data_IF_196903309315
#
_entry.id   IF_196903309315
#
_cell.length_a   1.000
_cell.length_b   1.000
_cell.length_c   1.000
_cell.angle_alpha   90.00
_cell.angle_beta   90.00
_cell.angle_gamma   90.00
#
_symmetry.space_group_name_H-M   'P 1'
#
loop_
_entity.id
_entity.type
_entity.pdbx_description
1 polymer ?
#
# COMPACT_ATOMS: atom_id res chain seq x y z
N UNK A 1 -49.44 -8.11 13.73
CA UNK A 1 -49.10 -8.59 14.81
C UNK A 1 -47.49 -8.13 15.24
N UNK A 2 -47.92 -6.83 16.63
CA UNK A 2 -46.29 -6.46 16.79
C UNK A 2 -45.17 -6.88 17.28
N UNK A 3 -43.88 -7.32 17.05
CA UNK A 3 -43.10 -8.24 17.42
C UNK A 3 -42.94 -7.88 18.74
N UNK A 4 -42.41 -8.77 19.54
CA UNK A 4 -42.40 -8.82 21.24
C UNK A 4 -41.59 -9.28 21.34
N UNK A 5 -40.64 -8.96 21.94
CA UNK A 5 -39.51 -9.78 22.65
C UNK A 5 -39.49 -10.27 24.29
N UNK A 6 -39.38 -11.62 24.62
CA UNK A 6 -39.48 -11.37 25.73
C UNK A 6 -38.51 -12.06 26.24
N UNK A 7 -37.85 -11.37 27.83
CA UNK A 7 -36.43 -11.06 28.12
C UNK A 7 -36.82 -11.57 29.38
N UNK A 8 -35.87 -12.64 29.88
CA UNK A 8 -35.31 -13.24 31.44
C UNK A 8 -34.88 -12.26 32.41
N UNK A 9 -34.87 -12.48 33.49
CA UNK A 9 -35.01 -11.55 34.41
C UNK A 9 -34.18 -10.77 34.50
N UNK A 10 -33.01 -10.79 34.16
CA UNK A 10 -31.85 -9.59 33.57
C UNK A 10 -32.04 -8.65 32.28
N UNK A 11 -33.05 -8.73 31.63
CA UNK A 11 -33.12 -8.13 30.60
C UNK A 11 -32.75 -8.85 29.08
N UNK A 12 -31.86 -9.65 29.26
CA UNK A 12 -31.35 -10.25 28.19
C UNK A 12 -32.89 -11.21 27.20
N UNK A 13 -33.00 -10.70 25.59
CA UNK A 13 -34.35 -11.12 25.34
C UNK A 13 -33.67 -13.14 24.88
N UNK A 14 -34.89 -13.71 25.47
CA UNK A 14 -34.56 -15.06 25.08
C UNK A 14 -35.52 -15.73 24.57
N UNK A 15 -36.61 -15.30 23.60
CA UNK A 15 -37.92 -15.23 22.71
C UNK A 15 -37.73 -14.40 21.81
N UNK A 16 -38.39 -14.44 20.51
CA UNK A 16 -38.98 -12.93 19.90
C UNK A 16 -40.44 -13.66 19.93
N UNK A 17 -41.69 -13.41 20.06
CA UNK A 17 -42.69 -14.05 19.20
C UNK A 17 -42.90 -12.48 18.27
N UNK A 18 -42.91 -13.12 17.05
CA UNK A 18 -43.51 -12.28 15.37
C UNK A 18 -44.34 -12.65 14.76
N UNK A 19 -44.67 -12.03 13.62
CA UNK A 19 -45.81 -12.35 12.61
C UNK A 19 -45.06 -13.28 11.38
N UNK A 20 -45.60 -14.21 11.13
CA UNK A 20 -45.15 -15.38 10.45
C UNK A 20 -44.65 -15.19 9.27
N UNK A 21 -45.40 -13.63 8.36
CA UNK A 21 -44.58 -13.41 6.98
C UNK A 21 -43.21 -12.60 7.31
N UNK A 22 -42.96 -12.23 8.58
CA UNK A 22 -41.80 -11.60 8.64
C UNK A 22 -40.96 -12.63 9.12
N UNK A 23 -41.41 -13.24 9.59
CA UNK A 23 -40.20 -14.80 10.35
C UNK A 23 -39.96 -15.40 9.19
N UNK A 24 -41.11 -15.77 7.92
CA UNK A 24 -40.31 -16.04 6.85
C UNK A 24 -39.09 -15.29 5.75
N UNK A 25 -39.49 -14.42 5.86
CA UNK A 25 -38.48 -13.29 5.30
C UNK A 25 -37.06 -13.41 5.88
N UNK A 26 -37.09 -13.61 7.19
CA UNK A 26 -35.92 -13.53 8.38
C UNK A 26 -34.74 -14.82 7.42
N UNK A 27 -36.17 -16.04 8.11
CA UNK A 27 -35.37 -17.07 7.17
C UNK A 27 -35.17 -17.23 5.96
N UNK A 28 -35.45 -16.88 4.97
CA UNK A 28 -34.89 -16.59 3.23
C UNK A 28 -33.60 -15.98 3.41
N UNK A 29 -33.29 -14.80 4.14
CA UNK A 29 -32.19 -13.98 4.10
C UNK A 29 -31.22 -14.64 5.14
N UNK A 30 -31.44 -15.76 6.14
CA UNK A 30 -30.27 -16.59 6.77
C UNK A 30 -29.91 -17.43 5.92
N UNK A 31 -31.18 -18.23 4.85
CA UNK A 31 -30.71 -19.44 4.22
C UNK A 31 -29.69 -18.71 2.82
N UNK A 32 -29.57 -17.50 2.61
CA UNK A 32 -28.52 -16.96 1.60
C UNK A 32 -27.13 -17.78 2.06
N UNK A 33 -27.00 -18.38 0.99
CA UNK A 33 -25.38 -18.78 1.16
C UNK A 33 -24.44 -16.92 1.65
N UNK A 34 -23.86 -17.14 2.77
CA UNK A 34 -22.65 -16.23 2.97
C UNK A 34 -21.78 -15.66 2.01
N UNK A 35 -22.09 -14.26 1.70
CA UNK A 35 -20.61 -13.57 0.86
C UNK A 35 -19.52 -14.27 1.23
N UNK A 36 -19.25 -14.74 -0.31
CA UNK A 36 -17.52 -15.24 0.18
C UNK A 36 -17.27 -14.60 1.14
N UNK A 37 -16.32 -15.07 2.16
CA UNK A 37 -15.02 -13.90 2.98
C UNK A 37 -14.53 -13.87 1.89
N UNK A 38 -14.05 -12.48 2.15
CA UNK A 38 -12.89 -11.98 0.96
C UNK A 38 -11.53 -12.40 1.19
N UNK A 39 -11.30 -13.23 0.32
CA UNK A 39 -9.93 -13.62 0.93
C UNK A 39 -8.97 -13.07 0.96
N UNK A 40 -8.74 -12.97 2.68
CA UNK A 40 -7.53 -11.80 2.56
C UNK A 40 -7.08 -12.72 2.19
N UNK A 41 -5.63 -12.19 1.53
CA UNK A 41 -4.68 -12.77 0.84
C UNK A 41 -3.90 -12.78 2.53
N UNK A 42 -3.33 -14.39 2.87
CA UNK A 42 -2.51 -14.29 4.08
C UNK A 42 -1.16 -13.59 3.58
N UNK A 43 -0.96 -12.30 3.91
CA UNK A 43 0.63 -11.26 3.68
C UNK A 43 1.12 -12.23 4.90
N UNK A 44 2.50 -12.21 4.94
CA UNK A 44 3.63 -11.99 5.89
C UNK A 44 3.45 -10.94 6.97
N UNK A 45 3.51 -11.40 8.37
CA UNK A 45 3.91 -10.16 9.74
C UNK A 45 5.20 -9.39 9.03
N UNK A 46 6.06 -10.06 8.69
CA UNK A 46 7.58 -9.54 7.95
C UNK A 46 7.76 -9.08 6.50
N UNK A 47 6.52 -9.05 6.00
CA UNK A 47 6.52 -8.43 4.67
C UNK A 47 6.48 -6.69 4.67
N UNK A 48 5.95 -5.88 6.04
CA UNK A 48 5.85 -4.79 6.43
C UNK A 48 7.19 -4.35 6.14
N UNK A 49 8.40 -4.70 7.66
CA UNK A 49 9.76 -5.01 7.43
C UNK A 49 10.51 -4.93 6.03
N UNK A 50 10.52 -6.09 5.46
CA UNK A 50 10.88 -6.09 4.41
C UNK A 50 10.91 -4.86 3.39
N UNK A 51 9.67 -4.82 3.29
CA UNK A 51 8.91 -3.70 2.27
C UNK A 51 9.53 -2.66 2.52
N UNK A 52 9.46 -1.78 3.67
CA UNK A 52 10.05 -0.44 4.11
C UNK A 52 11.00 -0.46 3.90
N UNK A 53 11.93 -1.33 4.52
CA UNK A 53 13.52 -1.57 4.06
C UNK A 53 14.21 -1.20 2.71
N UNK A 54 13.12 -2.50 2.29
CA UNK A 54 13.23 -2.02 0.58
C UNK A 54 13.51 -0.86 -0.09
N UNK A 55 12.17 -0.15 0.24
CA UNK A 55 11.69 1.16 -0.68
C UNK A 55 12.58 2.40 0.20
N UNK A 56 13.01 2.48 1.47
CA UNK A 56 14.02 2.95 1.81
C UNK A 56 15.23 2.89 1.06
N UNK A 57 15.97 1.60 1.07
CA UNK A 57 17.13 1.44 0.62
C UNK A 57 16.95 2.11 -0.90
N UNK A 58 16.28 1.68 -1.74
CA UNK A 58 15.83 1.92 -3.46
C UNK A 58 15.77 3.67 -3.54
N UNK A 59 14.58 4.49 -2.07
CA UNK A 59 14.54 5.69 -2.57
C UNK A 59 15.68 6.21 -2.30
N UNK A 60 16.52 6.08 -1.13
CA UNK A 60 18.03 6.44 -0.84
C UNK A 60 19.41 6.15 -2.06
N UNK A 61 18.80 5.14 -2.55
CA UNK A 61 19.83 4.81 -3.79
C UNK A 61 19.46 5.93 -5.18
N UNK A 62 18.00 6.19 -5.19
CA UNK A 62 17.94 7.13 -6.62
C UNK A 62 18.12 8.40 -5.61
N UNK A 63 17.94 8.60 -4.72
CA UNK A 63 18.55 10.26 -4.29
C UNK A 63 20.62 10.73 -4.52
N UNK A 64 20.88 9.16 -4.63
CA UNK A 64 22.41 9.09 -4.30
C UNK A 64 22.90 9.09 -5.74
N UNK A 65 22.27 8.18 -6.05
CA UNK A 65 22.50 8.13 -7.69
C UNK A 65 21.95 9.44 -8.63
N UNK A 66 21.06 10.09 -8.83
CA UNK A 66 20.80 11.67 -9.17
C UNK A 66 21.43 12.64 -8.80
N UNK A 67 22.30 12.79 -7.23
CA UNK A 67 23.48 13.59 -7.08
C UNK A 67 24.76 13.20 -7.27
N UNK A 68 24.86 11.98 -7.75
CA UNK A 68 26.17 11.81 -8.20
C UNK A 68 26.05 11.90 -9.88
N UNK A 69 25.37 11.56 -10.65
CA UNK A 69 25.71 11.85 -12.16
C UNK A 69 25.22 13.10 -12.21
N UNK A 70 24.59 13.94 -11.30
CA UNK A 70 24.48 15.84 -11.63
C UNK A 70 26.11 16.22 -11.28
N UNK A 71 26.92 15.61 -10.33
CA UNK A 71 27.99 15.95 -10.17
C UNK A 71 28.63 15.94 -11.41
N UNK A 72 28.72 14.61 -11.57
CA UNK A 72 29.36 14.05 -13.01
C UNK A 72 29.16 15.15 -14.09
N UNK A 73 27.84 15.41 -14.63
CA UNK A 73 27.49 16.19 -15.51
C UNK A 73 27.90 17.87 -15.24
N UNK A 74 27.72 18.12 -14.11
CA UNK A 74 28.41 19.35 -14.10
C UNK A 74 30.11 19.77 -13.83
N UNK A 75 30.65 18.34 -13.65
CA UNK A 75 32.35 18.54 -14.45
C UNK A 75 32.33 18.24 -15.69
N UNK A 76 31.61 18.25 -16.44
CA UNK A 76 31.46 18.17 -17.88
C UNK A 76 32.45 19.77 -18.79
N UNK A 77 33.13 19.39 -19.48
CA UNK A 77 33.64 20.83 -20.18
C UNK A 77 32.53 21.41 -20.33
N UNK A 78 31.36 21.09 -20.95
CA UNK A 78 29.94 21.49 -21.51
C UNK A 78 28.73 20.59 -20.69
N UNK A 79 28.82 21.29 -19.73
CA UNK A 79 27.21 20.76 -18.91
C UNK A 79 26.21 20.84 -19.39
N UNK A 80 25.41 19.75 -20.04
CA UNK A 80 23.59 19.70 -20.22
C UNK A 80 23.18 20.15 -19.20
N UNK A 81 22.29 21.33 -19.11
CA UNK A 81 21.34 21.89 -18.15
C UNK A 81 20.40 21.11 -18.17
N UNK A 82 19.64 20.38 -19.30
CA UNK A 82 18.87 19.76 -19.40
C UNK A 82 18.70 18.37 -18.28
N UNK A 83 19.57 18.18 -19.17
CA UNK A 83 20.15 16.37 -18.10
C UNK A 83 20.04 16.92 -16.39
N UNK A 84 20.93 18.43 -16.76
CA UNK A 84 21.09 18.73 -14.57
C UNK A 84 19.88 18.63 -13.92
N UNK A 85 18.73 19.51 -15.26
CA UNK A 85 17.41 19.27 -14.24
C UNK A 85 16.49 18.36 -14.13
N UNK A 86 16.83 17.30 -14.78
CA UNK A 86 16.20 16.32 -14.67
C UNK A 86 16.56 15.53 -13.33
N UNK A 87 17.79 15.14 -13.62
CA UNK A 87 18.80 14.66 -12.20
C UNK A 87 18.09 15.17 -11.09
N UNK A 88 18.01 16.89 -11.21
CA UNK A 88 17.19 17.72 -9.27
C UNK A 88 16.24 17.22 -9.62
N UNK A 89 15.27 17.18 -10.48
CA UNK A 89 13.54 16.49 -10.25
C UNK A 89 13.71 14.65 -9.86
N UNK A 90 14.43 14.18 -10.20
CA UNK A 90 14.82 12.74 -10.06
C UNK A 90 14.95 12.42 -8.50
N UNK A 91 15.99 13.27 -8.08
CA UNK A 91 16.35 13.44 -6.64
C UNK A 91 15.59 14.13 -5.29
N UNK A 92 14.87 15.03 -6.01
CA UNK A 92 13.65 16.02 -5.12
C UNK A 92 12.19 15.12 -5.09
N UNK A 93 12.26 14.10 -6.13
CA UNK A 93 10.81 13.32 -6.24
C UNK A 93 11.05 11.92 -5.52
N UNK A 94 12.63 11.63 -4.85
CA UNK A 94 12.46 10.89 -4.19
C UNK A 94 12.81 10.78 -3.48
N UNK A 95 13.19 12.14 -2.85
CA UNK A 95 13.31 13.01 -1.43
C UNK A 95 12.08 13.03 -1.09
N UNK A 96 10.85 13.99 -1.69
CA UNK A 96 9.46 13.79 -1.40
C UNK A 96 8.92 12.64 -1.29
N UNK A 97 8.70 11.56 -2.12
CA UNK A 97 8.54 10.35 -1.43
C UNK A 97 8.82 9.57 -0.71
N UNK A 98 10.59 9.87 0.22
CA UNK A 98 10.80 8.97 1.00
C UNK A 98 10.47 9.42 2.43
N UNK A 99 9.81 10.99 2.30
CA UNK A 99 9.11 12.01 3.47
C UNK A 99 7.35 11.75 3.36
N UNK A 100 7.24 11.66 2.29
CA UNK A 100 5.48 10.80 2.26
C UNK A 100 4.83 9.91 3.08
N UNK A 101 4.11 10.36 4.33
CA UNK A 101 3.89 9.06 5.41
C UNK A 101 2.73 8.31 4.60
N UNK A 102 2.25 9.01 3.59
CA UNK A 102 1.20 7.95 2.70
C UNK A 102 1.86 6.75 1.95
N UNK A 103 3.15 6.77 1.69
CA UNK A 103 3.81 5.82 0.97
C UNK A 103 3.98 4.77 1.87
N UNK A 104 4.10 4.74 3.25
CA UNK A 104 4.39 3.65 3.86
C UNK A 104 3.38 3.33 4.65
N UNK A 105 1.85 3.66 4.27
CA UNK A 105 0.82 3.38 4.82
C UNK A 105 0.00 2.18 4.68
N UNK A 106 0.61 1.54 3.70
CA UNK A 106 0.12 -0.26 2.68
C UNK A 106 1.17 -0.76 2.00
N UNK A 107 1.21 -2.17 2.24
CA UNK A 107 2.07 -2.71 1.57
C UNK A 107 1.93 -2.33 -0.20
N UNK A 108 0.80 -2.44 -0.54
CA UNK A 108 0.83 -2.50 -1.79
C UNK A 108 1.60 -1.05 -2.69
N UNK A 109 1.47 0.01 -1.42
CA UNK A 109 2.29 1.71 -1.97
C UNK A 109 3.65 1.09 -1.88
N UNK A 110 4.34 0.43 -0.39
CA UNK A 110 5.74 0.27 -1.22
C UNK A 110 5.87 -0.69 -1.76
N UNK A 111 5.35 -2.18 -2.48
CA UNK A 111 5.56 -2.26 -4.02
C UNK A 111 5.46 -1.21 -4.94
N UNK A 112 4.39 -0.82 -5.35
CA UNK A 112 4.44 0.75 -6.17
C UNK A 112 5.60 1.24 -6.51
N UNK A 113 6.31 1.23 -5.12
CA UNK A 113 7.77 2.16 -4.92
C UNK A 113 9.02 1.28 -5.30
N UNK A 114 8.37 0.48 -5.02
CA UNK A 114 9.72 -0.56 -5.41
C UNK A 114 9.72 -1.02 -7.14
N UNK A 115 8.64 -1.40 -7.61
CA UNK A 115 8.09 -1.71 -8.97
C UNK A 115 8.49 0.03 -9.90
N UNK A 116 8.36 0.96 -8.87
CA UNK A 116 8.75 2.44 -9.97
C UNK A 116 9.93 2.44 -9.89
N UNK A 117 10.87 2.45 -8.73
CA UNK A 117 12.07 2.81 -8.89
C UNK A 117 13.27 1.94 -9.05
N UNK A 118 13.00 0.51 -8.58
CA UNK A 118 14.04 -0.45 -8.58
C UNK A 118 14.33 -0.34 -10.12
N UNK A 119 13.84 -0.76 -10.99
CA UNK A 119 14.29 -0.39 -12.71
C UNK A 119 15.40 0.45 -12.48
N UNK A 120 15.13 1.74 -12.35
CA UNK A 120 16.46 2.77 -12.69
C UNK A 120 17.82 2.53 -12.09
N UNK A 121 17.64 1.80 -11.18
CA UNK A 121 18.67 1.43 -9.87
C UNK A 121 19.89 0.32 -10.92
N UNK A 122 18.95 -0.65 -10.96
CA UNK A 122 18.83 -1.52 -12.14
C UNK A 122 19.50 -1.16 -12.71
N UNK A 123 18.84 -0.52 -13.61
CA UNK A 123 19.65 0.02 -15.15
C UNK A 123 20.88 0.44 -14.71
N UNK A 124 21.34 1.02 -13.69
CA UNK A 124 22.95 1.95 -13.54
C UNK A 124 23.67 1.14 -13.16
N UNK A 125 23.45 -0.33 -12.23
CA UNK A 125 24.24 -1.17 -11.48
C UNK A 125 25.27 -1.75 -12.75
N UNK A 126 24.13 -2.18 -13.29
CA UNK A 126 24.53 -2.46 -14.87
C UNK A 126 25.82 -1.79 -15.77
N UNK A 127 25.66 -0.74 -15.34
CA UNK A 127 27.07 -0.10 -16.57
C UNK A 127 28.35 0.32 -15.43
N UNK A 128 28.36 -0.26 -14.22
CA UNK A 128 29.01 -0.03 -13.48
C UNK A 128 29.96 -1.49 -13.52
N UNK A 129 29.13 -2.66 -14.06
CA UNK A 129 29.81 -3.72 -14.12
C UNK A 129 30.55 -4.26 -15.29
N UNK A 130 30.84 -3.44 -16.14
CA UNK A 130 31.41 -3.18 -17.38
C UNK A 130 33.10 -2.87 -17.19
#
# INVERSE_FOLDING_TARGET
METQFVTDATGTPVRVVMDYQDYVKIAEQLNLPLTAASTVQERNPLDWYSLTESANSILNGLVALASRERRNELNKPIPDQDRIKELESLRDEGINVSRDTETFSSLEKMEQVIGKYSPILLAEKKKLQI
#
